data_IF_378113428620
#
_entry.id   IF_378113428620
#
_cell.length_a   1.000
_cell.length_b   1.000
_cell.length_c   1.000
_cell.angle_alpha   90.00
_cell.angle_beta   90.00
_cell.angle_gamma   90.00
#
_symmetry.space_group_name_H-M   'P 1'
#
loop_
_entity.id
_entity.type
_entity.pdbx_description
1 polymer ?
#
# COMPACT_ATOMS: atom_id res chain seq x y z
N UNK A 1 66.47 5.96 19.24
CA UNK A 1 65.03 5.73 19.32
C UNK A 1 64.61 4.09 19.21
N UNK A 2 64.18 3.89 19.99
CA UNK A 2 63.99 2.07 20.42
C UNK A 2 63.23 1.77 19.90
N UNK A 3 63.45 0.59 19.14
CA UNK A 3 63.00 -0.93 18.01
C UNK A 3 61.40 -0.78 19.09
N UNK A 4 61.43 -1.10 20.47
CA UNK A 4 59.97 -1.06 20.72
C UNK A 4 59.01 0.18 20.45
N UNK A 5 58.82 1.29 19.98
CA UNK A 5 58.23 2.28 19.47
C UNK A 5 57.74 1.86 18.41
N UNK A 6 58.57 1.41 17.16
CA UNK A 6 58.43 0.87 15.88
C UNK A 6 57.06 -0.36 16.28
N UNK A 7 57.33 -0.99 17.06
CA UNK A 7 56.46 -2.16 17.07
C UNK A 7 55.40 -1.91 17.58
N UNK A 8 54.96 -0.74 18.59
CA UNK A 8 54.14 -0.31 19.17
C UNK A 8 53.39 0.56 18.38
N UNK A 9 53.73 0.98 17.66
CA UNK A 9 53.23 2.17 16.39
C UNK A 9 52.62 1.23 15.26
N UNK A 10 53.12 -0.04 14.80
CA UNK A 10 52.58 -1.02 13.79
C UNK A 10 51.72 -2.16 14.46
N UNK A 11 51.81 -2.33 15.63
CA UNK A 11 50.34 -2.61 16.63
C UNK A 11 49.01 -1.76 16.47
N UNK A 12 49.60 -0.44 16.86
CA UNK A 12 48.50 0.62 16.77
C UNK A 12 47.62 1.12 15.91
N UNK A 13 48.37 0.63 14.03
CA UNK A 13 48.00 0.93 12.81
C UNK A 13 46.88 -0.69 12.32
N UNK A 14 47.06 -1.62 13.07
CA UNK A 14 46.81 -2.88 12.35
C UNK A 14 45.46 -2.89 13.60
N UNK A 15 45.10 -2.00 14.42
CA UNK A 15 43.95 -2.12 15.04
C UNK A 15 42.84 -0.81 14.24
N UNK A 16 43.39 -0.16 13.45
CA UNK A 16 42.11 0.84 13.10
C UNK A 16 42.03 0.49 11.45
N UNK A 17 42.23 -0.76 10.60
CA UNK A 17 41.89 -1.27 9.69
C UNK A 17 40.50 -2.26 10.13
N UNK A 18 40.05 -2.64 11.09
CA UNK A 18 39.25 -3.24 11.88
C UNK A 18 37.67 -3.27 11.88
N UNK A 19 37.03 -2.14 11.17
CA UNK A 19 35.76 -1.76 11.99
C UNK A 19 34.31 -1.04 10.03
N UNK A 20 35.12 -1.77 9.24
CA UNK A 20 34.55 -1.08 8.35
C UNK A 20 33.18 -1.58 7.66
N UNK A 21 33.81 -3.07 8.28
CA UNK A 21 32.70 -4.33 7.77
C UNK A 21 31.41 -4.70 8.53
N UNK A 22 31.57 -3.89 10.21
CA UNK A 22 31.00 -4.02 11.09
C UNK A 22 30.25 -2.99 11.58
N UNK A 23 30.43 -1.69 11.24
CA UNK A 23 29.50 -0.83 11.21
C UNK A 23 28.57 -0.45 9.71
N UNK A 24 28.94 -1.74 8.60
CA UNK A 24 27.31 -1.69 7.63
C UNK A 24 26.75 -2.28 8.39
N UNK A 25 25.63 -1.32 8.69
CA UNK A 25 24.18 -1.70 9.31
C UNK A 25 23.80 -2.24 7.85
N UNK A 26 23.42 -4.00 7.89
CA UNK A 26 22.70 -4.70 7.73
C UNK A 26 21.63 -4.25 8.06
N UNK A 27 20.56 -3.62 7.33
CA UNK A 27 19.55 -3.64 6.74
C UNK A 27 18.93 -4.74 7.11
N UNK A 28 18.17 -4.77 8.03
CA UNK A 28 17.89 -6.73 8.58
C UNK A 28 16.86 -7.08 7.48
N UNK A 29 15.99 -6.24 6.91
CA UNK A 29 14.81 -5.63 5.91
C UNK A 29 15.57 -6.27 4.71
N UNK A 30 16.80 -6.36 4.26
CA UNK A 30 16.79 -6.10 2.90
C UNK A 30 17.41 -7.74 2.57
N UNK A 31 17.54 -8.59 3.72
CA UNK A 31 18.40 -10.09 3.09
C UNK A 31 17.39 -11.26 3.26
N UNK A 32 16.27 -10.59 2.96
CA UNK A 32 15.28 -12.07 3.06
C UNK A 32 14.20 -12.31 1.27
N UNK A 33 14.58 -11.53 0.91
CA UNK A 33 14.24 -11.20 -0.74
C UNK A 33 14.46 -12.44 -1.63
N UNK A 34 14.59 -13.76 -1.28
CA UNK A 34 14.84 -14.78 -2.37
C UNK A 34 14.54 -15.29 -3.57
N UNK A 35 13.12 -15.40 -3.54
CA UNK A 35 12.22 -16.14 -4.66
C UNK A 35 11.20 -14.90 -4.44
N UNK A 36 10.24 -15.22 -5.69
CA UNK A 36 9.39 -14.60 -6.00
C UNK A 36 7.92 -15.08 -4.92
N UNK A 37 7.93 -16.37 -4.17
CA UNK A 37 7.34 -16.71 -2.85
C UNK A 37 7.69 -15.72 -1.81
N UNK A 38 8.66 -14.85 -1.48
CA UNK A 38 9.19 -14.06 -0.29
C UNK A 38 7.86 -12.95 -0.81
N UNK A 39 8.26 -12.36 -1.75
CA UNK A 39 7.27 -10.93 -2.57
C UNK A 39 6.07 -11.38 -2.33
N UNK A 40 5.47 -12.75 -2.98
CA UNK A 40 4.00 -13.22 -2.64
C UNK A 40 3.80 -12.86 -1.09
N UNK A 41 4.26 -13.27 -0.14
CA UNK A 41 4.34 -12.92 1.13
C UNK A 41 4.25 -11.81 1.74
N UNK A 42 5.48 -11.02 1.10
CA UNK A 42 5.36 -9.27 1.65
C UNK A 42 3.80 -8.70 1.30
N UNK A 43 3.36 -9.31 -0.20
CA UNK A 43 2.31 -9.05 -0.71
C UNK A 43 0.90 -9.11 -0.13
N UNK A 44 1.25 -10.65 0.41
CA UNK A 44 -0.57 -11.01 1.31
C UNK A 44 -0.59 -10.12 2.90
N UNK A 45 0.72 -10.34 3.46
CA UNK A 45 1.10 -9.68 4.79
C UNK A 45 0.76 -8.35 4.94
N UNK A 46 1.82 -7.18 3.95
CA UNK A 46 1.15 -5.97 3.82
C UNK A 46 0.72 -4.94 3.00
N UNK A 47 -0.11 -5.41 1.91
CA UNK A 47 -0.24 -4.86 0.95
C UNK A 47 -1.88 -4.92 0.77
N UNK A 48 -2.14 -6.46 0.79
CA UNK A 48 -3.61 -6.40 0.64
C UNK A 48 -4.86 -5.81 2.04
N UNK A 49 -5.38 -5.53 1.55
CA UNK A 49 -6.41 -4.83 2.33
C UNK A 49 -6.88 -6.01 3.54
N UNK A 50 -6.56 -5.84 5.73
CA UNK A 50 -7.23 -7.08 5.92
C UNK A 50 -8.40 -6.82 5.48
N UNK A 51 -9.10 -8.11 5.65
CA UNK A 51 -10.37 -8.67 5.50
C UNK A 51 -10.69 -9.05 7.03
N UNK A 52 -11.22 -8.53 8.05
CA UNK A 52 -11.28 -8.94 9.63
C UNK A 52 -12.96 -8.54 9.38
N UNK A 53 -13.51 -9.77 9.37
CA UNK A 53 -15.13 -9.91 9.51
C UNK A 53 -15.63 -9.68 10.63
N UNK A 54 -14.97 -9.51 11.86
CA UNK A 54 -15.36 -8.99 13.25
C UNK A 54 -15.61 -8.19 13.75
N UNK A 55 -14.73 -7.24 13.25
CA UNK A 55 -14.47 -5.87 13.43
C UNK A 55 -14.87 -4.76 12.31
N UNK A 56 -15.26 -5.30 11.38
CA UNK A 56 -15.44 -4.40 9.82
C UNK A 56 -15.84 -2.56 9.94
N UNK A 57 -16.73 -2.54 10.99
CA UNK A 57 -17.16 -1.07 11.42
C UNK A 57 -16.65 -0.60 12.73
N UNK A 58 -15.45 -1.07 13.19
CA UNK A 58 -15.38 -0.74 14.94
C UNK A 58 -14.01 -0.93 14.91
N UNK A 59 -12.92 -1.29 14.02
CA UNK A 59 -11.76 -0.69 13.62
C UNK A 59 -11.51 -0.14 12.55
N UNK A 60 -10.49 0.94 13.07
CA UNK A 60 -9.99 1.94 12.52
C UNK A 60 -8.61 1.61 11.73
N UNK A 61 -8.50 0.24 12.07
CA UNK A 61 -7.51 -0.74 10.78
C UNK A 61 -8.34 -1.01 9.57
N UNK A 62 -9.27 -0.61 9.20
CA UNK A 62 -10.16 -1.19 8.23
C UNK A 62 -9.98 0.05 7.33
N UNK A 63 -8.87 0.36 6.48
CA UNK A 63 -9.01 0.68 4.77
C UNK A 63 -10.32 0.99 4.50
N UNK A 64 -10.86 1.98 3.99
CA UNK A 64 -11.87 2.26 2.66
C UNK A 64 -13.55 1.80 3.19
N UNK A 65 -13.43 0.87 4.28
CA UNK A 65 -15.07 0.33 4.87
C UNK A 65 -16.01 1.79 4.60
N UNK A 66 -15.77 2.51 5.25
CA UNK A 66 -16.56 3.91 4.54
C UNK A 66 -17.56 3.55 3.43
N UNK A 67 -16.77 3.05 2.62
CA UNK A 67 -17.01 3.48 1.14
C UNK A 67 -18.74 2.62 1.29
N UNK A 68 -18.61 2.10 2.10
CA UNK A 68 -20.32 0.77 2.28
C UNK A 68 -21.30 1.84 2.96
N UNK A 69 -20.77 3.22 3.73
CA UNK A 69 -21.35 3.95 4.24
C UNK A 69 -22.00 5.33 3.46
N UNK A 70 -21.27 5.08 2.02
CA UNK A 70 -21.38 6.47 1.45
C UNK A 70 -22.72 5.98 0.41
N UNK A 71 -23.26 4.36 0.28
CA UNK A 71 -24.28 3.68 -0.22
C UNK A 71 -25.36 4.05 0.04
N UNK A 72 -26.40 4.28 -0.75
CA UNK A 72 -28.30 4.52 -0.31
C UNK A 72 -28.58 2.53 0.26
N UNK A 73 -27.87 2.07 0.44
CA UNK A 73 -28.39 0.55 0.59
C UNK A 73 -28.05 0.42 2.07
N UNK A 74 -27.05 1.23 2.93
CA UNK A 74 -26.58 1.18 4.31
C UNK A 74 -28.18 2.52 4.91
N UNK A 75 -28.06 1.81 6.14
CA UNK A 75 -29.02 2.49 7.48
C UNK A 75 -28.83 2.24 8.63
N UNK A 76 -29.19 3.50 9.28
CA UNK A 76 -28.78 2.97 10.90
C UNK A 76 -30.52 2.17 10.99
N UNK A 77 -29.81 0.63 11.56
CA UNK A 77 -31.71 0.06 12.15
C UNK A 77 -31.56 -0.04 13.74
N UNK A 78 -30.88 0.57 14.37
CA UNK A 78 -30.48 0.75 15.83
C UNK A 78 -30.47 1.86 16.86
N UNK A 79 -31.95 2.39 17.25
CA UNK A 79 -31.60 3.11 18.01
C UNK A 79 -31.05 3.09 19.37
N UNK A 80 -30.28 2.12 19.67
CA UNK A 80 -29.65 1.46 20.84
C UNK A 80 -28.08 2.40 20.81
N UNK A 81 -28.08 3.37 22.19
CA UNK A 81 -26.83 4.26 22.26
C UNK A 81 -25.66 3.21 21.69
N UNK A 82 -25.87 2.20 22.05
CA UNK A 82 -24.28 1.39 21.88
C UNK A 82 -24.43 0.83 20.21
N UNK A 83 -24.89 0.88 19.84
CA UNK A 83 -25.27 0.10 18.04
C UNK A 83 -25.32 1.45 17.14
N UNK A 84 -25.96 3.08 17.83
CA UNK A 84 -26.41 3.83 17.00
C UNK A 84 -25.14 4.72 16.41
N UNK A 85 -24.97 5.07 15.01
CA UNK A 85 -24.21 6.26 14.44
C UNK A 85 -24.16 7.55 15.01
N UNK A 86 -25.40 7.79 15.95
CA UNK A 86 -25.59 9.11 16.71
C UNK A 86 -25.86 9.08 17.80
N UNK A 87 -24.64 10.01 18.87
CA UNK A 87 -24.76 10.00 20.27
C UNK A 87 -23.19 9.45 20.22
N UNK A 88 -22.93 9.07 21.54
CA UNK A 88 -21.71 8.31 21.77
C UNK A 88 -21.83 7.17 21.76
N UNK A 89 -22.41 6.55 20.58
CA UNK A 89 -22.28 5.04 20.18
C UNK A 89 -20.62 4.55 19.66
N UNK A 90 -20.74 3.72 19.69
CA UNK A 90 -19.57 2.68 18.86
C UNK A 90 -19.50 3.04 17.56
N UNK A 91 -20.19 3.88 16.89
CA UNK A 91 -20.17 3.92 15.46
C UNK A 91 -20.28 5.54 15.20
N UNK A 92 -20.15 6.34 15.73
CA UNK A 92 -20.24 7.71 15.82
C UNK A 92 -19.15 8.59 15.12
N UNK A 93 -17.79 7.71 14.71
CA UNK A 93 -17.15 8.28 14.01
C UNK A 93 -17.14 7.98 12.36
N UNK A 94 -18.19 7.05 12.27
CA UNK A 94 -18.96 7.06 10.78
C UNK A 94 -20.07 8.15 10.35
N UNK A 95 -20.21 8.80 11.92
CA UNK A 95 -21.79 9.76 11.32
C UNK A 95 -21.82 10.26 9.82
N UNK A 96 -20.19 10.88 10.04
CA UNK A 96 -19.85 12.04 8.54
C UNK A 96 -20.20 11.00 7.70
N UNK A 97 -19.57 10.21 7.34
CA UNK A 97 -19.82 8.91 5.93
C UNK A 97 -21.38 9.16 5.63
N UNK A 98 -21.92 8.27 6.41
CA UNK A 98 -23.45 7.56 6.74
C UNK A 98 -24.33 8.98 5.93
N UNK A 99 -24.14 10.28 6.97
CA UNK A 99 -24.55 11.30 6.46
C UNK A 99 -24.00 12.61 5.29
N UNK A 100 -22.94 11.68 4.56
CA UNK A 100 -22.52 12.98 3.51
C UNK A 100 -22.06 13.90 3.87
N UNK A 101 -21.62 14.32 5.09
CA UNK A 101 -21.14 15.70 5.86
C UNK A 101 -20.08 16.15 4.99
N UNK A 102 -19.56 17.46 4.57
CA UNK A 102 -18.39 17.57 3.76
C UNK A 102 -17.26 17.34 4.15
N UNK A 103 -17.03 17.05 5.48
CA UNK A 103 -15.95 16.85 6.69
C UNK A 103 -16.62 15.43 7.28
N UNK A 104 -15.86 14.46 6.24
CA UNK A 104 -15.81 13.31 7.15
C UNK A 104 -15.37 13.24 8.56
N UNK A 105 -15.04 12.41 9.26
CA UNK A 105 -14.94 12.24 10.44
C UNK A 105 -15.14 12.92 11.74
N UNK A 106 -16.35 13.33 11.30
CA UNK A 106 -17.04 14.36 12.39
C UNK A 106 -17.94 13.65 13.17
N UNK A 107 -18.13 14.11 14.41
CA UNK A 107 -19.60 13.03 14.67
C UNK A 107 -20.59 14.01 15.24
N UNK A 108 -22.04 13.80 15.77
CA UNK A 108 -23.19 14.42 15.22
C UNK A 108 -23.16 16.09 15.69
N UNK A 109 -22.49 16.08 16.90
CA UNK A 109 -21.85 17.54 17.64
C UNK A 109 -21.36 18.19 16.54
N UNK A 110 -20.72 18.10 15.55
CA UNK A 110 -19.36 18.62 14.70
C UNK A 110 -18.45 19.23 15.76
N UNK A 111 -18.12 18.38 16.78
CA UNK A 111 -17.29 19.19 17.84
C UNK A 111 -15.61 18.32 17.96
N UNK A 112 -15.96 16.64 17.33
CA UNK A 112 -14.79 15.96 17.68
C UNK A 112 -14.10 15.81 16.21
N UNK A 113 -12.93 15.74 15.79
CA UNK A 113 -12.78 15.06 14.55
C UNK A 113 -12.18 13.64 14.98
N UNK A 114 -12.31 12.44 14.11
CA UNK A 114 -11.80 11.41 14.27
C UNK A 114 -10.88 11.47 13.02
N UNK A 115 -9.16 11.21 12.81
CA UNK A 115 -8.66 11.37 12.13
C UNK A 115 -9.04 10.62 11.04
N UNK A 116 -9.11 11.02 9.75
CA UNK A 116 -9.86 10.53 8.39
C UNK A 116 -8.21 10.54 7.94
N UNK A 117 -7.09 10.81 8.30
CA UNK A 117 -5.69 10.02 7.79
C UNK A 117 -5.32 8.98 8.32
N UNK A 118 -6.24 8.20 8.74
CA UNK A 118 -5.75 6.39 8.47
C UNK A 118 -5.93 6.07 7.17
N UNK A 119 -7.03 6.34 6.50
CA UNK A 119 -7.40 5.83 5.07
C UNK A 119 -6.32 6.11 4.39
N UNK A 120 -5.75 7.78 4.03
CA UNK A 120 -4.65 8.09 3.35
C UNK A 120 -3.50 7.40 4.17
N UNK A 121 -2.95 7.38 4.73
CA UNK A 121 -1.77 7.20 5.76
C UNK A 121 -1.50 5.49 5.13
N UNK A 122 -2.37 4.46 5.42
CA UNK A 122 -2.53 2.95 5.24
C UNK A 122 -2.70 3.33 3.88
N UNK A 123 -3.12 3.52 3.15
CA UNK A 123 -3.21 3.28 1.24
C UNK A 123 -1.57 3.46 0.82
N UNK A 124 -1.22 4.79 1.36
CA UNK A 124 0.42 5.19 0.68
C UNK A 124 1.32 4.12 1.38
N UNK A 125 1.11 3.29 2.80
CA UNK A 125 1.66 2.72 3.08
C UNK A 125 1.78 1.20 2.01
N UNK A 126 0.63 0.99 1.69
CA UNK A 126 0.19 -0.29 0.86
C UNK A 126 0.83 -0.02 -0.52
N UNK A 127 1.11 0.88 -1.21
CA UNK A 127 1.35 1.51 -2.30
C UNK A 127 3.01 1.14 -2.47
N UNK A 128 4.02 1.78 -1.07
CA UNK A 128 4.74 1.73 -0.54
C UNK A 128 5.65 0.14 -0.56
N UNK A 129 4.61 -0.63 -0.10
CA UNK A 129 5.26 -2.05 0.18
C UNK A 129 4.83 -2.60 -1.85
N UNK A 130 3.79 -2.13 -2.41
CA UNK A 130 3.96 -2.18 -3.66
C UNK A 130 5.43 -1.97 -4.64
N UNK A 131 4.87 -0.56 -4.35
CA UNK A 131 6.58 -0.18 -5.30
C UNK A 131 7.65 -0.92 -4.76
N UNK A 132 7.55 -1.23 -3.41
CA UNK A 132 9.36 -2.53 -2.91
C UNK A 132 8.71 -3.46 -3.78
N UNK A 133 8.36 -4.21 -3.87
CA UNK A 133 7.87 -5.73 -4.66
C UNK A 133 8.24 -5.02 -5.85
N UNK A 134 7.82 -3.79 -6.63
CA UNK A 134 8.12 -3.85 -8.10
C UNK A 134 9.54 -3.49 -8.32
N UNK A 135 10.53 -2.73 -7.34
CA UNK A 135 11.61 -2.73 -7.83
C UNK A 135 12.84 -3.65 -7.16
N UNK A 136 11.81 -5.02 -6.41
CA UNK A 136 12.96 -6.49 -5.53
C UNK A 136 12.35 -7.23 -6.58
N UNK A 137 11.57 -7.39 -7.40
CA UNK A 137 11.39 -8.44 -8.30
C UNK A 137 12.02 -8.98 -9.17
N UNK A 138 13.07 -7.91 -9.98
CA UNK A 138 13.95 -7.92 -11.50
C UNK A 138 15.21 -8.40 -10.35
N UNK A 139 15.39 -8.62 -9.47
CA UNK A 139 16.75 -9.11 -8.84
C UNK A 139 16.21 -10.93 -8.20
N UNK A 140 14.83 -11.11 -8.30
CA UNK A 140 15.09 -12.60 -7.83
C UNK A 140 14.80 -13.49 -9.05
N UNK A 141 15.30 -14.76 -8.53
CA UNK A 141 15.18 -15.98 -9.85
C UNK A 141 14.36 -16.14 -10.73
N UNK A 142 14.62 -16.19 -12.22
CA UNK A 142 13.61 -16.28 -13.32
C UNK A 142 14.22 -17.31 -14.27
N UNK A 143 14.53 -19.05 -13.74
CA UNK A 143 15.86 -19.72 -14.72
C UNK A 143 14.20 -21.16 -14.69
N UNK A 144 13.65 -21.15 -14.27
CA UNK A 144 12.29 -21.84 -14.59
C UNK A 144 11.23 -21.71 -14.66
N UNK A 145 10.08 -22.01 -15.78
CA UNK A 145 8.70 -21.69 -16.03
C UNK A 145 8.04 -21.23 -14.80
N UNK A 146 7.98 -22.22 -13.93
CA UNK A 146 7.58 -21.89 -12.28
C UNK A 146 8.10 -20.46 -11.79
N UNK A 147 9.33 -20.36 -11.91
CA UNK A 147 9.48 -18.81 -11.14
C UNK A 147 9.28 -18.08 -12.13
N UNK A 148 9.40 -17.75 -13.65
CA UNK A 148 8.98 -17.23 -14.43
C UNK A 148 7.40 -16.70 -14.44
N UNK A 149 6.83 -17.48 -14.27
CA UNK A 149 5.18 -17.12 -13.66
C UNK A 149 4.99 -16.55 -12.48
N UNK A 150 5.35 -17.10 -11.25
CA UNK A 150 5.04 -16.70 -10.20
C UNK A 150 6.13 -15.45 -9.86
N UNK A 151 7.14 -15.23 -10.73
CA UNK A 151 7.27 -13.37 -11.25
C UNK A 151 6.54 -12.75 -11.62
N UNK A 152 5.98 -13.09 -12.84
CA UNK A 152 4.40 -12.49 -13.26
C UNK A 152 3.58 -12.17 -12.72
N UNK A 153 3.03 -13.41 -12.02
CA UNK A 153 2.42 -13.26 -11.15
C UNK A 153 2.38 -12.37 -9.78
N UNK A 154 3.43 -12.14 -9.21
CA UNK A 154 3.70 -11.28 -8.18
C UNK A 154 3.49 -9.63 -9.09
N UNK A 155 4.13 -9.42 -9.87
CA UNK A 155 4.38 -8.12 -10.49
C UNK A 155 2.74 -7.75 -10.64
N UNK A 156 2.15 -8.98 -11.30
CA UNK A 156 0.78 -8.12 -11.56
C UNK A 156 -0.33 -8.30 -10.80
N UNK A 157 0.10 -8.71 -9.31
CA UNK A 157 -0.58 -8.01 -7.97
C UNK A 157 0.02 -7.10 -7.76
N UNK A 158 1.20 -6.73 -7.43
CA UNK A 158 1.76 -5.42 -7.04
C UNK A 158 1.26 -4.25 -8.28
N UNK A 159 1.04 -4.33 -9.35
CA UNK A 159 0.46 -3.25 -10.17
C UNK A 159 -0.61 -3.34 -10.04
N UNK A 160 -1.82 -4.60 -9.81
CA UNK A 160 -3.45 -3.90 -9.60
C UNK A 160 -3.09 -3.13 -8.45
N UNK A 161 -2.59 -3.88 -7.22
CA UNK A 161 -2.82 -3.10 -5.96
C UNK A 161 -2.81 -2.08 -5.90
N UNK A 162 -1.48 -1.29 -6.57
CA UNK A 162 -1.33 0.02 -6.40
C UNK A 162 -2.12 1.06 -7.47
N UNK A 163 -2.40 0.50 -8.86
CA UNK A 163 -3.12 1.13 -9.56
C UNK A 163 -4.78 1.19 -8.85
N UNK A 164 -5.50 0.22 -7.74
CA UNK A 164 -6.27 -0.20 -6.87
C UNK A 164 -6.41 1.30 -6.06
N UNK A 165 -5.27 1.10 -5.52
CA UNK A 165 -5.00 2.14 -4.55
C UNK A 165 -4.75 3.56 -4.81
N UNK A 166 -4.59 3.99 -5.80
CA UNK A 166 -4.47 5.12 -6.62
C UNK A 166 -5.69 5.79 -6.99
N UNK A 167 -6.59 4.92 -7.49
CA UNK A 167 -7.83 4.84 -7.71
C UNK A 167 -8.67 5.32 -6.91
N UNK A 168 -8.79 4.60 -6.10
CA UNK A 168 -9.21 5.35 -4.27
C UNK A 168 -8.84 6.61 -4.17
N UNK A 169 -7.89 6.58 -4.05
CA UNK A 169 -7.03 7.85 -3.07
C UNK A 169 -7.53 9.05 -4.51
N UNK A 170 -7.58 8.86 -5.62
CA UNK A 170 -7.98 10.04 -6.58
C UNK A 170 -9.18 10.42 -6.16
N UNK A 171 -10.30 9.33 -5.90
CA UNK A 171 -11.88 9.19 -6.08
C UNK A 171 -11.72 10.19 -4.57
N UNK A 172 -11.59 9.81 -3.54
CA UNK A 172 -11.32 10.16 -2.25
C UNK A 172 -11.07 11.77 -1.70
N UNK A 173 -9.82 11.84 -2.34
CA UNK A 173 -9.12 13.15 -2.19
C UNK A 173 -8.74 14.12 -2.78
N UNK A 174 -8.89 13.56 -4.53
CA UNK A 174 -8.53 14.62 -5.87
C UNK A 174 -10.13 15.54 -6.10
N UNK A 175 -9.97 15.98 -7.23
CA UNK A 175 -11.01 16.21 -8.07
C UNK A 175 -11.69 15.59 -8.54
N UNK A 176 -12.97 15.85 -9.29
CA UNK A 176 -13.86 15.03 -9.84
C UNK A 176 -13.11 14.84 -11.36
N UNK A 177 -13.11 13.57 -11.98
CA UNK A 177 -12.39 13.46 -13.16
C UNK A 177 -13.55 14.19 -14.10
N UNK A 178 -13.21 15.17 -15.06
CA UNK A 178 -13.90 15.73 -16.22
C UNK A 178 -12.76 15.90 -17.23
N UNK A 179 -12.66 15.29 -18.22
CA UNK A 179 -11.80 15.42 -19.77
C UNK A 179 -11.25 16.77 -19.39
N UNK A 180 -12.20 17.87 -19.86
CA UNK A 180 -12.05 18.95 -19.62
C UNK A 180 -10.77 19.59 -18.61
N UNK A 181 -11.25 19.31 -17.54
CA UNK A 181 -10.14 19.93 -16.37
C UNK A 181 -9.22 19.17 -15.99
N UNK A 182 -9.54 17.49 -15.90
CA UNK A 182 -8.71 17.08 -15.79
C UNK A 182 -6.75 17.17 -15.70
N UNK A 183 -6.06 17.72 -16.81
CA UNK A 183 -4.71 18.15 -17.01
C UNK A 183 -4.71 19.10 -15.96
N UNK A 184 -5.80 20.33 -15.23
CA UNK A 184 -5.02 20.79 -14.25
C UNK A 184 -6.08 20.76 -12.87
N UNK A 185 -6.53 19.50 -12.92
CA UNK A 185 -7.48 19.86 -11.56
C UNK A 185 -6.32 18.73 -10.39
N UNK A 186 -6.51 19.36 -9.51
CA UNK A 186 -5.91 18.83 -8.56
C UNK A 186 -6.45 16.98 -8.30
N UNK A 187 -5.55 16.03 -8.21
CA UNK A 187 -5.45 14.99 -7.96
C UNK A 187 -4.51 14.46 -6.35
N UNK A 188 -3.70 13.43 -6.58
CA UNK A 188 -3.38 12.92 -5.41
C UNK A 188 -1.75 13.31 -5.88
N UNK A 189 -1.17 12.80 -4.80
CA UNK A 189 0.91 12.78 -4.53
C UNK A 189 0.84 11.69 -5.57
N UNK A 190 1.57 11.45 -6.59
CA UNK A 190 1.74 10.19 -7.08
C UNK A 190 3.67 9.69 -6.64
N UNK A 191 3.98 8.81 -6.47
CA UNK A 191 5.10 7.86 -5.89
C UNK A 191 4.95 6.59 -6.56
N UNK A 192 6.08 6.34 -7.45
CA UNK A 192 6.37 5.30 -8.09
C UNK A 192 7.85 4.38 -7.21
N UNK A 193 8.17 5.08 -6.84
CA UNK A 193 9.66 5.15 -6.18
C UNK A 193 9.24 4.15 -4.77
N UNK A 194 10.80 3.30 -4.32
CA UNK A 194 10.61 2.54 -2.61
C UNK A 194 10.60 3.58 -1.78
N UNK A 195 12.15 4.62 -2.21
CA UNK A 195 13.09 5.16 -1.80
C UNK A 195 12.25 5.93 -0.83
N UNK A 196 12.95 6.31 0.50
CA UNK A 196 12.00 7.24 1.45
C UNK A 196 13.03 8.55 1.02
N UNK A 197 11.89 9.71 0.90
CA UNK A 197 12.81 10.58 0.16
C UNK A 197 12.31 11.92 1.48
N UNK A 198 13.04 12.60 1.58
CA UNK A 198 13.07 14.02 2.06
C UNK A 198 12.66 14.87 1.69
N UNK A 199 11.56 14.84 0.86
CA UNK A 199 10.44 15.66 0.10
C UNK A 199 9.69 16.16 0.31
N UNK A 200 9.46 17.32 0.22
CA UNK A 200 7.51 17.84 -0.06
C UNK A 200 6.75 17.28 -1.20
N UNK A 201 5.91 16.37 -1.38
CA UNK A 201 5.24 16.02 -2.34
C UNK A 201 4.11 17.05 -3.25
N UNK A 202 4.06 17.35 -3.90
CA UNK A 202 3.05 18.39 -4.57
C UNK A 202 1.79 17.33 -5.24
N UNK A 203 0.70 17.46 -5.11
CA UNK A 203 -0.10 16.93 -5.54
C UNK A 203 0.00 16.47 -6.93
N UNK A 204 -0.35 15.58 -7.87
CA UNK A 204 -0.08 15.25 -9.14
C UNK A 204 -1.82 16.24 -9.29
N UNK A 205 -2.04 16.37 -11.10
CA UNK A 205 -3.31 16.57 -11.70
C UNK A 205 -3.86 15.28 -11.90
N UNK A 206 -5.12 15.34 -12.12
CA UNK A 206 -6.45 14.05 -12.01
C UNK A 206 -5.84 13.32 -13.34
N UNK A 207 -5.21 14.01 -14.26
CA UNK A 207 -4.88 13.31 -15.79
C UNK A 207 -3.91 12.32 -15.26
N UNK A 208 -2.84 12.73 -14.56
CA UNK A 208 -1.52 12.27 -13.92
C UNK A 208 -1.34 11.14 -13.54
N UNK A 209 -2.81 11.21 -12.39
CA UNK A 209 -3.35 10.04 -11.37
C UNK A 209 -4.34 9.05 -12.21
N UNK A 210 -4.70 9.80 -12.98
CA UNK A 210 -5.61 8.31 -13.94
C UNK A 210 -5.02 7.68 -14.49
N UNK A 211 -3.80 8.38 -15.77
CA UNK A 211 -2.54 7.74 -16.45
C UNK A 211 -1.82 6.71 -15.61
N UNK A 212 -1.91 6.77 -14.36
CA UNK A 212 -0.89 6.03 -13.56
C UNK A 212 -1.63 4.85 -13.40
N UNK A 213 -3.01 4.62 -13.12
CA UNK A 213 -3.67 4.12 -12.41
C UNK A 213 -4.04 3.00 -13.83
N UNK A 214 -4.27 3.64 -15.08
CA UNK A 214 -5.13 2.75 -16.39
C UNK A 214 -3.26 1.60 -16.96
N UNK A 215 -2.26 2.91 -16.42
CA UNK A 215 -0.90 2.02 -16.68
C UNK A 215 -0.78 0.66 -16.01
N UNK A 216 -0.87 0.80 -15.18
CA UNK A 216 -0.72 -0.43 -13.86
C UNK A 216 -1.65 -1.05 -14.62
N UNK A 217 -3.15 -1.16 -14.29
CA UNK A 217 -4.51 -2.11 -14.41
C UNK A 217 -3.99 -2.83 -15.57
N UNK A 218 -3.54 -1.90 -16.76
CA UNK A 218 -3.14 -2.72 -18.37
C UNK A 218 -1.80 -3.83 -17.89
N UNK A 219 -0.61 -3.17 -16.98
CA UNK A 219 0.00 -4.07 -16.59
C UNK A 219 -0.48 -5.16 -15.76
N UNK A 220 -0.68 -4.99 -14.91
CA UNK A 220 -1.54 -5.93 -14.24
C UNK A 220 -2.25 -6.80 -14.76
N UNK A 221 -3.43 -6.97 -15.92
CA UNK A 221 -3.55 -7.71 -16.79
C UNK A 221 -2.84 -8.42 -17.63
N UNK A 222 -2.04 -7.84 -18.19
CA UNK A 222 -0.87 -8.54 -19.20
C UNK A 222 0.02 -9.60 -18.33
N UNK A 223 0.29 -9.17 -16.96
CA UNK A 223 1.12 -9.71 -16.18
C UNK A 223 0.55 -10.97 -15.36
N UNK A 224 -0.62 -10.82 -15.09
CA UNK A 224 -1.26 -12.31 -14.60
C UNK A 224 -1.91 -12.76 -15.73
N UNK A 225 -2.07 -12.65 -17.35
CA UNK A 225 -2.40 -13.20 -17.88
C UNK A 225 -1.28 -14.17 -18.42
N UNK A 226 -0.06 -13.98 -18.32
CA UNK A 226 0.91 -14.13 -18.66
C UNK A 226 1.65 -15.14 -17.45
N UNK A 227 1.22 -15.24 -16.28
CA UNK A 227 1.28 -16.27 -14.91
C UNK A 227 0.38 -17.31 -15.00
N UNK A 228 -0.64 -17.12 -15.88
CA UNK A 228 -1.21 -18.36 -16.24
C UNK A 228 -0.56 -19.48 -17.22
N UNK A 229 0.33 -20.30 -15.86
CA UNK A 229 0.91 -21.89 -16.85
C UNK A 229 -0.31 -22.40 -16.17
N UNK A 230 -0.42 -23.43 -17.27
CA UNK A 230 -1.75 -24.45 -16.78
C UNK A 230 -2.19 -25.22 -15.55
N UNK A 231 -1.38 -25.42 -14.86
CA UNK A 231 -1.39 -25.45 -13.34
C UNK A 231 -2.02 -24.68 -12.58
N UNK A 232 -3.59 -24.26 -12.59
CA UNK A 232 -4.37 -23.94 -11.98
C UNK A 232 -4.38 -24.11 -10.57
N UNK A 233 -3.94 -25.18 -10.05
CA UNK A 233 -4.33 -25.70 -9.06
C UNK A 233 -3.16 -25.27 -8.08
N UNK A 234 -2.32 -24.38 -8.72
CA UNK A 234 -1.22 -23.67 -7.12
C UNK A 234 -1.54 -22.49 -6.80
N UNK A 235 -2.52 -21.58 -8.05
CA UNK A 235 -3.33 -20.13 -7.50
C UNK A 235 -4.40 -20.19 -7.00
N UNK A 236 -4.76 -20.63 -5.80
CA UNK A 236 -5.90 -21.19 -4.75
C UNK A 236 -6.65 -19.91 -4.08
N UNK A 237 -6.76 -18.72 -5.15
CA UNK A 237 -7.00 -17.35 -4.72
C UNK A 237 -8.67 -17.61 -5.48
N UNK A 238 -9.64 -18.28 -5.09
CA UNK A 238 -10.74 -17.35 -5.90
C UNK A 238 -11.36 -16.30 -5.63
N UNK A 239 -10.78 -15.72 -4.90
CA UNK A 239 -11.28 -13.48 -4.71
C UNK A 239 -10.64 -13.32 -5.21
N UNK A 240 -9.20 -13.49 -6.17
CA UNK A 240 -8.49 -12.36 -7.52
C UNK A 240 -9.21 -12.59 -8.42
N UNK A 241 -9.90 -13.89 -8.33
CA UNK A 241 -10.43 -14.35 -9.52
C UNK A 241 -11.54 -13.55 -9.93
N UNK A 242 -12.62 -12.60 -9.38
CA UNK A 242 -13.62 -11.61 -9.12
C UNK A 242 -13.02 -10.11 -9.22
N UNK A 243 -12.30 -10.08 -8.84
CA UNK A 243 -11.51 -8.51 -8.31
C UNK A 243 -10.99 -8.01 -10.39
N UNK A 244 -10.14 -8.73 -11.09
CA UNK A 244 -9.85 -8.98 -12.26
C UNK A 244 -10.66 -9.32 -13.16
N UNK A 245 -11.98 -9.21 -13.08
CA UNK A 245 -13.08 -9.12 -14.31
C UNK A 245 -14.04 -8.42 -14.21
N UNK A 246 -13.87 -6.89 -12.89
CA UNK A 246 -14.45 -5.59 -13.47
C UNK A 246 -13.52 -4.72 -14.12
#
# INVERSE_FOLDING_TARGET
>A
MNIKHYILALAAMMTLGSCSSFLEEYSQDNDYVRSWKDLNELLLGDCYMPVNNSDYFKNEANVGTFVHLLSDEVDECSSTATNSFTGYGVHHYQFGYLTWQSRVGVDELFTTYYTENNTWTKMYKYINVANNVLSSVENVPQRTDDEIAGVNYVKGQAHFLRGWYYFWLTNMYGQPYEESTAATALGVPVKTSKEVMDVKFTRNTVQECYDLIVEDLLAAEKELTAARCDNRKTLSFPELRNYVKL
#
